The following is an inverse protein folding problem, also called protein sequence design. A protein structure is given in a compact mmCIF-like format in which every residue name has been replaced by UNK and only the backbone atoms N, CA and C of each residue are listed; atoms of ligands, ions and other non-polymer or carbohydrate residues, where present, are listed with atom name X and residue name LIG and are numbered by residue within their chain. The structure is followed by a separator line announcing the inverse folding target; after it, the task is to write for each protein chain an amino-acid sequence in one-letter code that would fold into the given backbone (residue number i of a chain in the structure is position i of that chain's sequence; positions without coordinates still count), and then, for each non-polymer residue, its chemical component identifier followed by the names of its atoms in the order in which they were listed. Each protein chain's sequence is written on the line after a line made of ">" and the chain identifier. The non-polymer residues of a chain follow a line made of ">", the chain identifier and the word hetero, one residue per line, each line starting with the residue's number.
data_IF_452960899550
#
_entry.id   IF_452960899550
#
_cell.length_a   1.000
_cell.length_b   1.000
_cell.length_c   1.000
_cell.angle_alpha   90.00
_cell.angle_beta   90.00
_cell.angle_gamma   90.00
#
_symmetry.space_group_name_H-M   'P 1'
#
loop_
_entity.id
_entity.type
_entity.pdbx_description
1 polymer ?
#
# COMPACT_ATOMS: atom_id res chain seq x y z
N UNK A 1 -69.40 -7.34 -42.01
CA UNK A 1 -69.03 -8.00 -42.77
C UNK A 1 -67.47 -7.85 -42.93
N UNK A 2 -67.28 -9.78 -43.08
CA UNK A 2 -66.41 -10.51 -43.46
C UNK A 2 -65.32 -10.27 -43.22
N UNK A 3 -64.58 -11.12 -42.85
CA UNK A 3 -64.15 -12.72 -42.99
C UNK A 3 -62.51 -12.97 -42.79
N UNK A 4 -62.66 -13.74 -42.03
CA UNK A 4 -61.57 -14.73 -42.10
C UNK A 4 -59.86 -14.68 -42.35
N UNK A 5 -59.25 -15.21 -41.93
CA UNK A 5 -58.56 -16.43 -41.49
C UNK A 5 -57.30 -16.69 -41.55
N UNK A 6 -56.40 -17.43 -41.28
CA UNK A 6 -56.37 -18.61 -40.73
C UNK A 6 -54.69 -18.82 -41.16
N UNK A 7 -53.78 -19.81 -40.37
CA UNK A 7 -52.91 -20.47 -40.36
C UNK A 7 -51.42 -19.57 -40.21
N UNK A 8 -51.07 -20.64 -38.94
CA UNK A 8 -50.62 -21.58 -38.63
C UNK A 8 -49.72 -21.78 -38.84
N UNK A 9 -48.29 -21.98 -38.42
CA UNK A 9 -47.87 -23.34 -38.28
C UNK A 9 -46.50 -23.48 -38.94
N UNK A 10 -44.97 -23.40 -38.59
CA UNK A 10 -43.76 -24.77 -38.22
C UNK A 10 -42.83 -24.14 -38.49
N UNK A 11 -42.18 -24.68 -37.05
CA UNK A 11 -41.19 -25.28 -36.50
C UNK A 11 -40.36 -25.73 -38.12
N UNK A 12 -39.06 -24.76 -38.00
CA UNK A 12 -37.87 -26.17 -38.07
C UNK A 12 -36.95 -25.52 -37.30
N UNK A 13 -36.36 -26.25 -36.39
CA UNK A 13 -34.79 -25.89 -36.02
C UNK A 13 -33.75 -26.30 -36.80
N UNK A 14 -33.28 -24.82 -36.49
CA UNK A 14 -31.33 -25.11 -37.28
C UNK A 14 -30.37 -24.91 -36.07
N UNK A 15 -30.17 -26.45 -35.28
CA UNK A 15 -28.92 -26.44 -34.20
C UNK A 15 -27.94 -25.98 -34.81
N UNK A 16 -27.70 -24.42 -35.10
CA UNK A 16 -26.01 -24.32 -35.24
C UNK A 16 -25.20 -24.24 -34.14
N UNK A 17 -24.42 -25.30 -34.09
CA UNK A 17 -23.00 -25.58 -33.61
C UNK A 17 -22.17 -24.54 -33.77
N UNK A 18 -22.20 -23.26 -32.80
CA UNK A 18 -21.46 -22.41 -33.02
C UNK A 18 -19.88 -23.05 -32.00
N UNK A 19 -19.12 -23.44 -32.99
CA UNK A 19 -17.48 -23.79 -32.94
C UNK A 19 -17.02 -22.61 -31.56
N UNK A 20 -16.55 -23.32 -30.70
CA UNK A 20 -16.02 -22.58 -29.46
C UNK A 20 -14.56 -22.42 -30.16
N UNK A 21 -14.03 -21.61 -30.48
CA UNK A 21 -12.78 -20.99 -31.06
C UNK A 21 -12.11 -20.82 -29.77
N UNK A 22 -11.56 -21.62 -29.53
CA UNK A 22 -10.77 -21.44 -28.42
C UNK A 22 -9.47 -20.24 -28.70
N UNK A 23 -10.09 -19.11 -28.45
CA UNK A 23 -9.11 -17.41 -28.88
C UNK A 23 -8.65 -17.28 -27.04
N UNK A 24 -7.57 -18.43 -26.75
CA UNK A 24 -6.89 -17.87 -24.85
C UNK A 24 -6.67 -16.60 -25.48
N UNK A 25 -8.08 -15.39 -24.86
CA UNK A 25 -7.61 -14.17 -24.18
C UNK A 25 -7.18 -14.31 -22.99
N UNK A 26 -6.31 -14.29 -22.65
CA UNK A 26 -5.49 -14.34 -21.12
C UNK A 26 -6.28 -13.15 -20.95
N UNK A 27 -7.92 -13.17 -20.54
CA UNK A 27 -7.65 -12.06 -19.21
C UNK A 27 -7.01 -11.56 -18.17
N UNK A 28 -5.73 -11.36 -18.44
CA UNK A 28 -4.77 -10.81 -16.80
C UNK A 28 -6.28 -10.08 -16.20
N UNK A 29 -6.96 -10.71 -14.98
CA UNK A 29 -7.65 -9.62 -14.59
C UNK A 29 -6.72 -9.17 -13.77
N UNK A 30 -6.47 -7.99 -14.29
CA UNK A 30 -5.72 -6.92 -13.13
C UNK A 30 -6.41 -6.89 -11.79
N UNK A 31 -5.72 -7.53 -10.78
CA UNK A 31 -5.60 -7.68 -9.91
C UNK A 31 -6.30 -6.66 -8.92
N UNK A 32 -7.33 -5.91 -8.45
CA UNK A 32 -7.78 -5.06 -7.87
C UNK A 32 -6.65 -4.29 -6.90
N UNK A 33 -6.62 -2.80 -7.28
CA UNK A 33 -5.50 -2.37 -6.48
C UNK A 33 -5.70 -2.28 -4.90
N UNK A 34 -4.67 -2.91 -4.51
CA UNK A 34 -4.73 -2.73 -3.02
C UNK A 34 -4.77 -1.33 -2.48
N UNK A 35 -5.20 -0.67 -1.43
CA UNK A 35 -5.44 0.52 -1.07
C UNK A 35 -4.54 0.18 0.37
N UNK A 36 -3.50 0.25 0.31
CA UNK A 36 -2.00 0.35 1.23
C UNK A 36 -2.51 1.54 2.29
N UNK A 37 -3.16 2.37 2.20
CA UNK A 37 -3.62 3.40 2.89
C UNK A 37 -4.70 3.41 3.88
N UNK A 38 -5.65 2.25 3.64
CA UNK A 38 -6.55 1.55 4.11
C UNK A 38 -6.06 0.77 5.26
N UNK A 39 -4.81 -0.42 4.55
CA UNK A 39 -4.13 -1.37 4.89
C UNK A 39 -3.24 -1.06 6.08
N UNK A 40 -2.94 0.05 6.41
CA UNK A 40 -1.76 0.51 7.23
C UNK A 40 -3.00 1.21 8.37
N UNK A 41 -3.86 1.71 8.43
CA UNK A 41 -4.78 2.73 9.08
C UNK A 41 -5.42 1.50 10.09
N UNK A 42 -5.59 0.15 9.48
CA UNK A 42 -6.71 -0.56 9.84
C UNK A 42 -5.39 -2.01 10.50
N UNK A 43 -4.49 -1.65 10.40
CA UNK A 43 -3.25 -2.77 11.19
C UNK A 43 -2.64 -1.89 12.34
N UNK A 44 -2.58 -0.60 12.63
CA UNK A 44 -1.90 0.60 13.89
C UNK A 44 -2.93 0.38 14.67
N UNK A 45 -2.75 1.08 15.73
CA UNK A 45 -3.16 1.59 16.87
C UNK A 45 -4.17 3.11 16.37
N UNK A 46 -5.04 2.71 17.16
CA UNK A 46 -6.01 4.22 17.09
C UNK A 46 -5.32 5.61 17.60
N UNK A 47 -4.45 5.55 18.69
CA UNK A 47 -2.91 6.72 19.05
C UNK A 47 -2.29 6.97 17.74
N UNK A 48 -2.01 6.26 17.06
CA UNK A 48 -1.22 6.10 15.66
C UNK A 48 -1.77 7.13 14.80
N UNK A 49 -3.16 6.62 14.52
CA UNK A 49 -4.43 7.06 13.52
C UNK A 49 -4.51 8.44 14.17
N UNK A 50 -4.53 8.87 15.28
CA UNK A 50 -4.95 10.05 15.43
C UNK A 50 -3.59 11.07 15.51
N UNK A 51 -2.58 10.81 15.81
CA UNK A 51 -1.45 11.65 15.77
C UNK A 51 -0.36 11.52 14.36
N UNK A 52 -0.29 10.39 13.37
CA UNK A 52 0.74 10.25 12.73
C UNK A 52 -0.02 10.18 11.33
N UNK A 53 0.18 10.91 10.11
CA UNK A 53 0.11 11.24 8.78
C UNK A 53 0.22 9.50 8.24
N UNK A 54 -0.54 9.34 7.05
CA UNK A 54 -0.29 8.11 6.14
C UNK A 54 -0.25 8.79 5.09
N UNK A 55 1.33 8.72 4.49
CA UNK A 55 1.09 9.63 2.94
C UNK A 55 1.44 8.62 2.17
N UNK A 56 0.97 9.26 0.61
CA UNK A 56 1.20 8.13 -0.52
C UNK A 56 1.60 9.59 -1.75
N UNK A 57 1.45 8.31 -3.19
CA UNK A 57 1.45 9.13 -4.00
C UNK A 57 0.02 8.79 -4.92
N UNK A 58 -0.30 9.42 -5.25
CA UNK A 58 -1.12 9.60 -5.95
C UNK A 58 -0.81 9.53 -7.72
N UNK A 59 -1.66 8.72 -8.78
CA UNK A 59 -1.81 8.74 -9.83
C UNK A 59 -1.26 9.74 -10.63
N UNK A 60 -1.23 10.78 -10.15
CA UNK A 60 -1.55 11.85 -10.87
C UNK A 60 0.36 12.72 -10.51
N UNK A 61 0.63 11.34 -9.66
CA UNK A 61 2.35 11.98 -9.04
C UNK A 61 2.83 12.80 -8.01
N UNK A 62 1.35 12.97 -7.56
CA UNK A 62 1.25 14.29 -6.39
C UNK A 62 1.30 12.88 -5.18
N UNK A 63 2.07 13.76 -3.78
CA UNK A 63 1.74 13.41 -2.64
C UNK A 63 0.65 13.68 -1.98
N UNK A 64 0.20 12.84 -1.35
CA UNK A 64 -0.84 13.08 -0.62
C UNK A 64 -1.14 12.47 1.16
N UNK A 65 -1.41 13.10 1.98
CA UNK A 65 -1.50 12.63 3.58
C UNK A 65 -2.81 12.47 3.86
N UNK A 66 -3.23 11.80 4.71
CA UNK A 66 -4.25 11.44 5.30
C UNK A 66 -4.23 10.99 6.57
N UNK A 67 -5.09 11.15 7.78
CA UNK A 67 -4.94 10.74 9.16
C UNK A 67 -4.90 11.72 9.99
N UNK A 68 -4.27 11.40 11.15
CA UNK A 68 -3.47 12.72 11.80
C UNK A 68 -3.86 13.76 11.93
N UNK A 69 -2.68 14.38 11.93
CA UNK A 69 -2.30 16.05 11.81
C UNK A 69 -2.97 17.04 10.26
N UNK A 70 -3.08 15.33 9.25
CA UNK A 70 -3.31 15.83 7.60
C UNK A 70 -4.79 16.49 7.80
N UNK A 71 -5.62 16.22 8.75
CA UNK A 71 -6.87 16.97 9.18
C UNK A 71 -7.36 18.21 9.15
N UNK A 72 -5.66 18.81 9.53
CA UNK A 72 -5.71 20.23 9.95
C UNK A 72 -4.92 21.50 8.85
N UNK A 73 -5.13 20.64 7.73
CA UNK A 73 -3.91 21.45 7.12
C UNK A 73 -4.66 21.17 5.39
N UNK A 74 -4.42 21.82 4.88
CA UNK A 74 -5.19 22.01 3.19
C UNK A 74 -4.06 20.66 2.05
N UNK A 75 -5.30 20.41 1.39
CA UNK A 75 -4.05 19.02 0.94
C UNK A 75 -3.16 19.65 0.02
N UNK A 76 -3.20 20.70 -0.86
CA UNK A 76 -2.40 21.05 -1.42
C UNK A 76 -1.07 21.92 -0.63
N UNK A 77 -1.08 22.29 0.66
CA UNK A 77 0.41 22.39 1.11
C UNK A 77 1.10 20.86 1.62
N UNK A 78 -0.07 20.11 1.88
CA UNK A 78 1.06 18.83 3.16
C UNK A 78 1.61 18.28 1.98
N UNK A 79 0.91 18.03 0.57
CA UNK A 79 1.55 17.16 -0.45
C UNK A 79 3.34 17.94 -0.69
N UNK A 80 3.73 19.37 -0.51
CA UNK A 80 5.13 19.30 -1.08
C UNK A 80 5.95 19.48 0.12
N UNK A 81 5.02 19.52 1.34
CA UNK A 81 5.93 19.54 2.59
C UNK A 81 6.26 17.71 3.28
N UNK A 82 5.65 17.17 3.11
CA UNK A 82 5.54 15.78 3.35
C UNK A 82 6.70 14.94 1.98
N UNK A 83 6.65 15.59 0.23
CA UNK A 83 7.33 14.84 -0.43
C UNK A 83 8.93 15.42 -0.13
N UNK A 84 8.83 16.62 0.97
CA UNK A 84 9.93 17.09 0.91
C UNK A 84 10.56 16.60 2.46
N UNK A 85 9.80 16.12 3.05
CA UNK A 85 10.53 16.28 4.36
C UNK A 85 10.41 14.65 4.81
N UNK A 86 9.61 13.60 4.54
CA UNK A 86 9.31 12.21 4.94
C UNK A 86 9.96 11.24 3.70
N UNK A 87 10.04 11.40 2.29
CA UNK A 87 10.45 10.87 1.15
C UNK A 87 12.13 10.41 1.51
N UNK A 88 12.76 11.84 1.92
CA UNK A 88 14.44 11.72 1.89
C UNK A 88 14.78 10.58 3.17
N UNK A 89 14.13 10.62 4.18
CA UNK A 89 13.72 9.64 5.62
C UNK A 89 13.35 8.44 5.50
N UNK A 90 13.03 8.35 4.42
CA UNK A 90 13.04 6.59 3.55
C UNK A 90 13.64 6.37 2.88
N UNK A 91 14.62 7.01 2.59
CA UNK A 91 15.27 6.80 1.13
C UNK A 91 14.71 6.25 -0.02
N UNK A 92 13.31 6.71 -0.24
CA UNK A 92 12.70 5.93 -1.84
C UNK A 92 13.13 6.93 -2.89
N UNK A 93 13.85 6.66 -4.10
CA UNK A 93 13.37 7.56 -4.93
C UNK A 93 12.74 6.76 -6.01
N UNK A 94 12.30 7.90 -6.85
CA UNK A 94 11.35 7.64 -8.11
C UNK A 94 11.87 6.84 -8.90
N UNK A 95 11.18 5.41 -9.79
CA UNK A 95 11.20 4.45 -10.22
C UNK A 95 11.73 3.32 -9.40
N UNK A 96 11.80 3.72 -7.61
CA UNK A 96 12.14 2.26 -7.17
C UNK A 96 11.11 1.73 -6.92
N UNK A 97 9.67 2.13 -6.56
CA UNK A 97 8.59 1.44 -6.55
C UNK A 97 7.25 2.35 -7.14
N UNK A 98 6.18 1.10 -7.81
CA UNK A 98 5.07 1.57 -8.26
C UNK A 98 4.50 2.10 -7.06
N UNK A 99 4.21 1.72 -6.07
CA UNK A 99 3.12 2.12 -5.30
C UNK A 99 3.44 2.05 -3.94
N UNK A 100 3.02 2.82 -2.83
CA UNK A 100 3.07 2.92 -1.46
C UNK A 100 2.49 3.06 -0.51
N UNK A 101 2.35 3.39 0.74
CA UNK A 101 1.89 3.82 1.93
C UNK A 101 2.95 3.81 2.85
N UNK A 102 2.91 4.70 3.47
CA UNK A 102 4.04 5.38 4.40
C UNK A 102 3.65 6.31 5.61
N UNK A 103 3.71 5.74 6.99
CA UNK A 103 3.53 6.63 7.92
C UNK A 103 5.20 6.77 8.65
N UNK A 104 6.06 7.54 9.28
CA UNK A 104 6.84 8.07 9.67
C UNK A 104 7.20 9.17 10.69
N UNK A 105 7.40 9.12 11.75
CA UNK A 105 7.35 10.74 12.50
C UNK A 105 8.95 10.70 12.51
N UNK A 106 9.22 12.48 12.33
CA UNK A 106 10.13 13.13 12.06
C UNK A 106 10.46 13.97 13.62
N UNK A 107 10.06 13.18 14.53
CA UNK A 107 10.35 13.79 15.96
C UNK A 107 11.83 13.02 16.23
N UNK A 108 12.55 13.43 16.65
CA UNK A 108 14.19 13.20 17.42
C UNK A 108 13.76 12.90 18.46
N UNK A 109 12.55 12.41 19.21
CA UNK A 109 12.38 11.89 20.40
C UNK A 109 11.60 10.65 20.29
N UNK A 110 11.05 10.18 19.37
CA UNK A 110 10.24 8.76 19.13
C UNK A 110 10.38 8.05 17.91
N UNK A 111 10.70 6.98 17.82
CA UNK A 111 11.15 6.15 16.91
C UNK A 111 9.46 5.57 16.31
N UNK A 112 9.46 5.90 14.91
CA UNK A 112 8.38 5.39 14.54
C UNK A 112 8.07 5.69 12.68
N UNK A 113 7.54 4.17 12.41
CA UNK A 113 8.11 3.92 10.68
C UNK A 113 7.25 2.89 10.69
N UNK A 114 6.12 2.91 9.60
CA UNK A 114 5.78 1.79 9.19
C UNK A 114 5.09 2.26 7.62
N UNK A 115 5.88 1.30 7.14
CA UNK A 115 5.41 1.25 5.86
C UNK A 115 5.51 0.04 5.15
N UNK A 116 4.53 -0.18 3.25
CA UNK A 116 4.10 -1.00 2.31
C UNK A 116 4.62 -0.18 1.49
N UNK A 117 5.70 -0.77 0.56
CA UNK A 117 5.88 -0.37 -0.66
C UNK A 117 5.72 -1.62 -1.86
N UNK A 118 5.02 -1.16 -2.84
CA UNK A 118 5.24 -2.28 -3.92
C UNK A 118 6.69 -1.57 -4.75
N UNK A 119 7.60 -2.83 -4.89
CA UNK A 119 8.65 -2.28 -5.74
C UNK A 119 8.24 -2.14 -6.89
N UNK A 120 8.99 -1.69 -8.09
CA UNK A 120 9.05 -1.61 -9.21
C UNK A 120 9.55 -2.69 -10.03
N UNK A 121 9.46 -3.12 -10.49
CA UNK A 121 10.21 -4.35 -11.50
C UNK A 121 11.81 -4.63 -11.11
N UNK A 122 11.96 -5.63 -10.97
CA UNK A 122 13.52 -5.68 -10.35
C UNK A 122 14.52 -4.64 -9.54
N UNK A 123 13.35 -4.25 -8.54
CA UNK A 123 13.75 -3.15 -7.21
C UNK A 123 13.34 -3.03 -6.27
N UNK A 124 12.83 -4.55 -6.27
CA UNK A 124 12.40 -5.09 -4.66
C UNK A 124 13.58 -4.72 -3.67
N UNK A 125 15.02 -4.90 -3.93
CA UNK A 125 16.34 -5.44 -3.25
C UNK A 125 16.77 -3.82 -2.84
N UNK A 126 16.82 -2.68 -3.83
CA UNK A 126 16.90 -1.38 -3.35
C UNK A 126 15.67 -1.25 -2.68
N UNK A 127 14.37 -1.17 -2.52
CA UNK A 127 13.73 -0.90 -1.60
C UNK A 127 13.44 -1.63 -0.17
N UNK A 128 14.33 -2.63 0.00
CA UNK A 128 14.91 -3.26 1.16
C UNK A 128 15.78 -2.53 1.42
N UNK A 129 16.64 -2.11 1.22
CA UNK A 129 18.20 -1.42 1.41
C UNK A 129 17.78 -0.66 1.98
N UNK A 130 17.19 0.12 1.46
CA UNK A 130 16.16 1.72 1.96
C UNK A 130 15.64 1.45 2.98
N UNK A 131 14.86 0.72 3.46
CA UNK A 131 13.82 0.51 4.94
C UNK A 131 15.18 0.16 5.87
N UNK A 132 15.85 -0.66 5.72
CA UNK A 132 17.17 -0.90 6.55
C UNK A 132 17.67 0.13 6.87
N UNK A 133 18.26 0.75 5.98
CA UNK A 133 18.99 1.47 6.08
C UNK A 133 17.97 2.65 7.10
N UNK A 134 16.59 3.23 7.06
CA UNK A 134 16.46 3.87 7.83
C UNK A 134 16.39 3.37 9.12
N UNK A 135 15.67 1.77 9.63
CA UNK A 135 15.84 1.17 10.37
C UNK A 135 17.07 1.53 11.19
N UNK A 136 18.21 1.00 10.48
CA UNK A 136 19.69 1.64 10.98
C UNK A 136 19.78 2.95 11.39
N UNK A 137 19.23 4.05 10.91
CA UNK A 137 19.08 5.57 11.35
C UNK A 137 18.83 5.62 12.74
N UNK A 138 17.86 5.06 12.39
CA UNK A 138 16.69 5.09 13.95
C UNK A 138 17.90 4.77 15.21
N UNK A 139 18.21 2.90 14.68
CA UNK A 139 18.82 2.70 16.15
C UNK A 139 19.81 3.17 16.75
N UNK A 140 20.93 3.84 15.42
CA UNK A 140 21.82 4.97 15.52
C UNK A 140 21.63 6.36 16.56
N UNK A 141 20.43 6.85 15.85
CA UNK A 141 19.66 7.50 16.52
C UNK A 141 19.75 7.49 18.12
N UNK A 142 19.08 6.34 18.37
CA UNK A 142 18.56 6.51 20.07
C UNK A 142 19.26 5.11 20.69
N UNK A 143 20.60 4.83 20.15
CA UNK A 143 21.56 3.82 20.72
C UNK A 143 22.00 4.14 22.61
N UNK A 144 22.37 5.87 22.21
CA UNK A 144 23.03 6.63 23.70
C UNK A 144 21.66 7.57 23.76
N UNK A 145 20.83 7.51 23.32
CA UNK A 145 19.89 8.52 24.27
C UNK A 145 18.72 8.81 24.92
N UNK A 146 17.70 7.60 24.56
CA UNK A 146 17.00 6.74 24.93
C UNK A 146 16.54 5.26 24.42
N UNK A 147 16.65 4.63 25.35
CA UNK A 147 16.50 3.67 25.22
C UNK A 147 15.48 2.33 25.06
N UNK A 148 14.34 3.52 25.69
CA UNK A 148 12.82 2.49 25.13
C UNK A 148 13.01 2.86 23.83
N UNK A 149 12.99 3.72 23.04
CA UNK A 149 13.16 4.15 21.76
C UNK A 149 14.01 3.10 21.06
N UNK A 150 15.14 3.00 21.69
CA UNK A 150 16.48 1.97 20.89
C UNK A 150 15.46 0.37 21.00
N UNK A 151 15.25 0.06 21.87
CA UNK A 151 14.40 -1.41 22.15
C UNK A 151 13.24 -1.41 20.77
N UNK A 152 12.07 -0.33 20.64
CA UNK A 152 11.65 0.22 19.88
C UNK A 152 12.39 0.10 18.01
N UNK A 153 13.19 0.39 17.81
CA UNK A 153 13.84 0.58 16.81
C UNK A 153 14.80 -1.03 16.48
N UNK A 154 15.29 -1.37 17.69
CA UNK A 154 16.14 -2.58 17.19
C UNK A 154 15.21 -3.68 17.23
N UNK A 155 13.70 -3.62 17.41
CA UNK A 155 12.64 -4.77 16.91
C UNK A 155 12.03 -4.65 15.62
N UNK A 156 12.46 -3.42 15.23
CA UNK A 156 12.15 -3.21 13.75
C UNK A 156 11.83 -4.53 12.83
N UNK A 157 11.10 -4.26 12.00
CA UNK A 157 11.49 -5.49 10.96
C UNK A 157 11.12 -4.98 9.23
N UNK A 158 11.84 -5.54 8.82
CA UNK A 158 12.01 -5.15 7.23
C UNK A 158 11.55 -6.84 6.45
N UNK A 159 10.12 -7.10 5.67
CA UNK A 159 10.12 -7.89 4.77
C UNK A 159 10.15 -7.86 4.05
N UNK A 160 10.22 -8.80 2.84
CA UNK A 160 9.15 -8.85 1.83
C UNK A 160 8.24 -9.99 1.81
N UNK A 161 6.70 -9.32 1.50
CA UNK A 161 5.69 -10.79 1.89
C UNK A 161 5.56 -11.20 0.39
N UNK A 162 4.74 -12.31 0.47
CA UNK A 162 4.66 -13.61 -0.66
C UNK A 162 4.02 -12.86 -1.92
N UNK A 163 3.09 -11.63 -1.47
CA UNK A 163 2.28 -10.77 -2.63
C UNK A 163 3.91 -10.13 -3.09
N UNK A 164 4.47 -9.89 -2.84
CA UNK A 164 5.57 -8.89 -3.33
C UNK A 164 6.00 -8.04 -2.96
N UNK A 165 5.30 -7.21 -2.35
CA UNK A 165 5.43 -5.96 -1.30
C UNK A 165 6.90 -5.99 0.05
N UNK A 166 7.84 -4.57 -0.01
CA UNK A 166 8.45 -5.13 1.25
C UNK A 166 7.04 -3.95 2.10
N UNK A 167 7.72 -4.99 3.13
CA UNK A 167 6.86 -3.88 4.18
C UNK A 167 7.53 -3.55 5.60
N UNK A 168 7.74 -2.55 5.75
CA UNK A 168 8.28 -2.05 7.20
C UNK A 168 7.98 -1.55 8.15
N UNK A 169 8.22 -2.02 9.50
CA UNK A 169 7.70 -1.85 11.14
C UNK A 169 8.96 -1.57 11.57
N UNK A 170 8.63 -0.30 12.40
CA UNK A 170 9.36 -0.03 13.41
C UNK A 170 8.63 1.14 14.81
N UNK A 171 8.02 0.33 15.29
CA UNK A 171 6.93 0.71 16.07
C UNK A 171 6.55 0.27 17.18
N UNK A 172 6.33 0.42 18.21
CA UNK A 172 5.44 -0.42 19.18
C UNK A 172 4.93 -1.29 18.63
N UNK A 173 4.56 -2.35 19.33
CA UNK A 173 3.69 -3.58 18.92
C UNK A 173 4.38 -4.00 17.30
N UNK A 174 5.63 -4.12 16.97
CA UNK A 174 5.77 -4.03 15.56
C UNK A 174 5.51 -5.52 15.14
N UNK A 175 5.51 -6.88 15.91
CA UNK A 175 4.99 -8.18 14.98
C UNK A 175 3.47 -8.38 15.17
N UNK A 176 2.95 -7.44 16.24
CA UNK A 176 1.49 -7.31 16.14
C UNK A 176 1.05 -6.51 14.53
N UNK A 177 1.55 -5.24 14.19
CA UNK A 177 1.17 -4.39 13.60
C UNK A 177 1.61 -5.33 12.07
N UNK A 178 2.66 -6.29 11.70
CA UNK A 178 3.41 -6.55 10.44
C UNK A 178 2.49 -8.14 10.63
N UNK A 179 1.65 -8.59 11.39
CA UNK A 179 0.99 -9.89 11.04
C UNK A 179 -0.39 -9.47 10.50
N UNK A 180 -1.11 -8.10 11.13
CA UNK A 180 -2.21 -7.50 10.49
C UNK A 180 -1.94 -7.18 9.15
N UNK A 181 -0.98 -6.38 8.72
CA UNK A 181 -0.65 -6.19 7.55
C UNK A 181 -0.62 -7.09 6.91
N UNK A 182 0.15 -8.22 6.76
CA UNK A 182 0.51 -9.46 5.80
C UNK A 182 -0.68 -10.29 5.62
N UNK A 183 -1.58 -10.13 6.58
CA UNK A 183 -2.82 -10.63 6.68
C UNK A 183 -4.14 -10.02 5.51
N UNK A 184 -4.36 -8.56 6.00
CA UNK A 184 -4.61 -7.89 4.57
C UNK A 184 -4.11 -7.91 3.54
N UNK A 185 -2.66 -8.06 3.52
CA UNK A 185 -2.03 -8.15 1.70
C UNK A 185 -2.86 -9.25 1.31
N UNK A 186 -2.59 -10.72 2.23
CA UNK A 186 -3.11 -11.87 1.64
C UNK A 186 -4.61 -12.03 1.02
N UNK A 187 -5.30 -10.75 1.54
CA UNK A 187 -6.69 -11.16 1.07
C UNK A 187 -7.32 -10.61 -0.02
#
# INVERSE_FOLDING_TARGET
>A
MKLKRIFAALLAGAALLALVGCGTSGSSSAAAKKDYTQILHDARSDEDNEYLMIFTKGEDGKFTAQYGYSAEYEADQLSDEVANMMMPLLGLEDGMYDDFAASVSGMMVSVYGVAIVKPAEGRTQDVVDAMDAYVQSQQKAMERYLEDQYEIASAARVVTVPTGEVVMVCCEDSDTVLENIKKALAA
#
